data_IF_446198418514
#
_entry.id   IF_446198418514
#
_cell.length_a   1.000
_cell.length_b   1.000
_cell.length_c   1.000
_cell.angle_alpha   90.00
_cell.angle_beta   90.00
_cell.angle_gamma   90.00
#
_symmetry.space_group_name_H-M   'P 1'
#
loop_
_entity.id
_entity.type
_entity.pdbx_description
1 polymer ?
#
# COMPACT_ATOMS: atom_id res chain seq x y z
N UNK A 1 -1.93 24.00 -13.80
CA UNK A 1 -1.47 23.75 -12.69
C UNK A 1 -3.36 23.44 -12.10
N UNK A 2 -3.55 22.66 -11.46
CA UNK A 2 -4.76 22.55 -11.24
C UNK A 2 -4.76 22.82 -9.43
N UNK A 3 -5.96 23.18 -8.79
CA UNK A 3 -6.02 23.75 -7.37
C UNK A 3 -7.08 22.67 -6.71
N UNK A 4 -6.68 21.73 -6.31
CA UNK A 4 -8.25 21.05 -5.00
C UNK A 4 -7.88 21.46 -3.87
N UNK A 5 -8.76 21.15 -3.48
CA UNK A 5 -9.16 21.78 -2.47
C UNK A 5 -10.14 20.74 -1.13
N UNK A 6 -9.28 20.71 -0.22
CA UNK A 6 -9.65 19.54 0.58
C UNK A 6 -10.09 19.51 2.15
N UNK A 7 -11.50 19.19 2.49
CA UNK A 7 -11.27 19.71 4.26
C UNK A 7 -10.98 18.12 4.78
N UNK A 8 -10.59 18.91 6.01
CA UNK A 8 -9.57 18.46 7.08
C UNK A 8 -10.69 18.31 8.28
N UNK A 9 -10.48 17.25 8.81
CA UNK A 9 -10.76 17.73 10.68
C UNK A 9 -9.65 18.37 11.25
N UNK A 10 -10.09 18.10 12.49
CA UNK A 10 -9.04 19.26 13.51
C UNK A 10 -7.28 18.02 13.20
N UNK A 11 -8.12 16.74 13.65
CA UNK A 11 -6.80 16.02 13.86
C UNK A 11 -5.54 15.89 12.80
N UNK A 12 -6.35 16.03 11.38
CA UNK A 12 -5.57 15.47 10.29
C UNK A 12 -5.06 17.22 9.93
N UNK A 13 -5.76 18.06 10.18
CA UNK A 13 -5.46 19.18 10.18
C UNK A 13 -4.02 19.13 10.88
N UNK A 14 -3.85 19.14 12.11
CA UNK A 14 -2.64 18.92 12.80
C UNK A 14 -1.66 18.27 12.85
N UNK A 15 -1.99 17.18 11.65
CA UNK A 15 -0.77 16.04 11.05
C UNK A 15 -0.13 16.75 9.80
N UNK A 16 -1.24 17.38 9.32
CA UNK A 16 -0.50 17.60 8.33
C UNK A 16 0.28 19.26 8.35
N UNK A 17 0.03 19.85 9.64
CA UNK A 17 0.60 20.91 9.49
C UNK A 17 2.19 20.14 10.82
N UNK A 18 2.18 19.13 11.31
CA UNK A 18 3.30 18.02 11.50
C UNK A 18 3.92 17.90 10.52
N UNK A 19 3.76 17.50 9.80
CA UNK A 19 4.35 16.71 8.79
C UNK A 19 4.84 17.73 7.27
N UNK A 20 3.93 18.90 7.35
CA UNK A 20 4.59 20.07 6.25
C UNK A 20 6.01 20.49 6.40
N UNK A 21 6.67 20.93 7.08
CA UNK A 21 8.42 21.03 6.92
C UNK A 21 9.22 20.08 6.80
N UNK A 22 9.05 19.02 6.70
CA UNK A 22 9.63 18.19 6.27
C UNK A 22 9.72 18.24 4.48
N UNK A 23 8.41 18.42 4.20
CA UNK A 23 7.87 18.66 2.69
C UNK A 23 8.24 19.83 1.80
N UNK A 24 8.57 20.94 3.08
CA UNK A 24 8.30 22.17 2.23
C UNK A 24 7.42 22.89 2.33
N UNK A 25 6.30 22.64 3.18
CA UNK A 25 5.11 22.96 3.18
C UNK A 25 3.97 21.72 2.89
N UNK A 26 2.66 22.82 3.11
CA UNK A 26 1.46 21.76 3.40
C UNK A 26 1.40 21.32 2.12
N UNK A 27 1.28 21.98 1.13
CA UNK A 27 0.75 21.64 -0.78
C UNK A 27 1.86 20.65 -0.96
N UNK A 28 2.97 20.63 -1.18
CA UNK A 28 3.92 19.54 -0.89
C UNK A 28 3.75 18.08 0.00
N UNK A 29 3.25 18.29 1.16
CA UNK A 29 2.93 17.04 1.67
C UNK A 29 2.13 16.42 1.21
N UNK A 30 0.84 17.08 1.24
CA UNK A 30 -0.08 16.48 0.44
C UNK A 30 -0.12 15.82 -1.22
N UNK A 31 0.77 16.46 -1.86
CA UNK A 31 1.75 15.99 -3.60
C UNK A 31 1.84 14.35 -3.32
N UNK A 32 3.23 14.76 -2.06
CA UNK A 32 4.49 13.56 -1.59
C UNK A 32 3.24 12.60 -1.37
N UNK A 33 1.80 12.46 0.12
CA UNK A 33 1.02 12.19 0.20
C UNK A 33 0.53 11.02 -1.02
N UNK A 34 -0.23 12.06 -2.05
CA UNK A 34 -0.56 11.27 -3.14
C UNK A 34 0.07 10.26 -3.93
N UNK A 35 1.30 10.73 -4.18
CA UNK A 35 2.05 10.27 -5.05
C UNK A 35 2.60 8.58 -4.28
N UNK A 36 2.90 8.52 -2.98
CA UNK A 36 2.74 7.59 -2.04
C UNK A 36 1.48 6.74 -1.91
N UNK A 37 0.37 6.80 -1.62
CA UNK A 37 -0.89 6.24 -2.05
C UNK A 37 -1.07 5.77 -3.43
N UNK A 38 -0.54 6.29 -4.46
CA UNK A 38 -0.50 6.03 -5.93
C UNK A 38 0.03 4.60 -5.98
N UNK A 39 1.99 4.81 -5.56
CA UNK A 39 2.59 4.02 -5.72
C UNK A 39 2.04 2.25 -4.75
N UNK A 40 1.70 2.58 -3.75
CA UNK A 40 1.43 1.93 -2.63
C UNK A 40 -0.12 0.86 -3.59
N UNK A 41 -1.13 1.65 -4.58
CA UNK A 41 -2.17 1.22 -4.95
C UNK A 41 -1.82 0.24 -6.12
N UNK A 42 -0.55 1.01 -6.89
CA UNK A 42 0.05 0.11 -8.05
C UNK A 42 0.78 -1.35 -7.42
N UNK A 43 1.11 -1.11 -6.58
CA UNK A 43 2.19 -2.36 -5.90
C UNK A 43 0.82 -3.27 -5.15
N UNK A 44 -0.12 -3.03 -4.69
CA UNK A 44 -1.34 -3.82 -4.30
C UNK A 44 -1.54 -4.61 -5.61
N UNK A 45 -2.48 -3.73 -6.60
CA UNK A 45 -2.58 -4.49 -7.81
C UNK A 45 -1.51 -5.49 -8.45
N UNK A 46 -0.54 -5.12 -8.59
CA UNK A 46 0.39 -5.99 -8.97
C UNK A 46 0.92 -7.06 -8.21
N UNK A 47 0.79 -6.97 -7.17
CA UNK A 47 0.65 -8.08 -5.97
C UNK A 47 -0.39 -9.28 -6.09
N UNK A 48 -1.58 -8.53 -6.24
CA UNK A 48 -2.84 -9.21 -6.89
C UNK A 48 -2.49 -9.80 -7.87
N UNK A 49 -2.34 -9.26 -9.29
CA UNK A 49 -2.19 -9.87 -10.36
C UNK A 49 -1.57 -11.13 -10.44
N UNK A 50 -0.28 -10.61 -9.70
CA UNK A 50 0.90 -12.09 -9.58
C UNK A 50 0.56 -13.05 -8.75
N UNK A 51 -0.33 -12.93 -7.33
CA UNK A 51 -0.81 -14.21 -7.20
C UNK A 51 -2.24 -14.98 -7.85
N UNK A 52 -2.58 -14.26 -8.55
CA UNK A 52 -4.03 -14.66 -9.52
C UNK A 52 -3.16 -15.53 -10.63
N UNK A 53 -1.83 -15.21 -11.41
CA UNK A 53 -1.17 -15.72 -12.48
C UNK A 53 -0.44 -17.16 -11.24
N UNK A 54 -0.13 -16.99 -10.51
CA UNK A 54 0.77 -17.80 -9.80
C UNK A 54 -0.21 -18.82 -9.64
N UNK A 55 -1.05 -18.89 -8.94
CA UNK A 55 -2.53 -19.35 -8.40
C UNK A 55 -2.84 -20.19 -9.97
N UNK A 56 -2.71 -19.32 -11.03
CA UNK A 56 -3.42 -20.56 -12.21
C UNK A 56 -2.49 -21.09 -12.98
N UNK A 57 -1.08 -20.72 -12.66
CA UNK A 57 -0.11 -21.83 -13.11
C UNK A 57 0.65 -23.27 -12.22
N UNK A 58 0.39 -22.52 -11.27
CA UNK A 58 0.47 -24.01 -10.54
C UNK A 58 -0.48 -24.87 -9.61
N UNK A 59 -1.66 -24.06 -9.74
CA UNK A 59 -3.23 -24.55 -9.13
C UNK A 59 -2.69 -24.76 -7.58
N UNK A 60 -3.92 -24.89 -6.93
CA UNK A 60 -3.82 -25.04 -5.52
C UNK A 60 -3.15 -26.23 -4.57
N UNK A 61 -2.04 -25.82 -3.57
CA UNK A 61 -1.48 -26.75 -2.87
C UNK A 61 -2.11 -28.06 -2.65
N UNK A 62 -2.24 -29.24 -2.23
CA UNK A 62 -2.29 -30.06 -2.06
C UNK A 62 -2.06 -30.12 -0.22
N UNK A 63 -3.04 -30.87 0.55
CA UNK A 63 -2.63 -30.83 1.89
C UNK A 63 -1.40 -31.53 2.15
N UNK A 64 -0.86 -32.43 1.99
CA UNK A 64 0.42 -33.34 2.25
C UNK A 64 1.77 -31.58 1.82
N UNK A 65 1.14 -31.13 0.88
CA UNK A 65 2.77 -30.03 0.23
C UNK A 65 1.90 -29.29 1.47
N UNK A 66 1.12 -28.90 2.30
CA UNK A 66 1.06 -28.02 3.04
C UNK A 66 1.60 -28.46 4.35
N UNK A 67 1.16 -29.91 4.91
CA UNK A 67 1.64 -30.47 6.03
C UNK A 67 3.34 -30.70 6.23
N UNK A 68 4.11 -30.57 4.61
CA UNK A 68 5.43 -30.61 4.55
C UNK A 68 6.11 -29.05 4.58
N UNK A 69 5.15 -28.09 3.88
CA UNK A 69 5.43 -26.75 4.32
C UNK A 69 5.66 -26.40 5.68
N UNK A 70 4.54 -27.09 6.60
CA UNK A 70 4.55 -26.62 7.91
C UNK A 70 5.45 -27.33 8.92
N UNK A 71 5.82 -28.38 8.58
CA UNK A 71 6.74 -29.19 9.28
C UNK A 71 7.72 -28.90 9.24
N UNK A 72 8.53 -27.89 7.79
CA UNK A 72 9.67 -27.33 7.48
C UNK A 72 9.68 -25.74 8.11
N UNK A 73 9.24 -25.31 8.18
CA UNK A 73 8.85 -23.96 8.61
C UNK A 73 8.43 -23.63 10.13
N UNK A 74 8.12 -24.72 10.39
CA UNK A 74 7.40 -24.67 12.40
C UNK A 74 6.40 -23.53 12.61
N UNK A 75 5.55 -23.74 11.68
CA UNK A 75 4.41 -23.00 11.51
C UNK A 75 2.97 -23.62 11.89
#
# INVERSE_FOLDING_TARGET
MSTTTVRLDRDDDALLDSLAPEFGGRSSAIRHAIRTLAADRQRHDALLEWLDTWGADSGPLEEDEIAAMTERYGL
#
